data_IF_569305625472
#
_entry.id   IF_569305625472
#
_cell.length_a   1.000
_cell.length_b   1.000
_cell.length_c   1.000
_cell.angle_alpha   90.00
_cell.angle_beta   90.00
_cell.angle_gamma   90.00
#
_symmetry.space_group_name_H-M   'P 1'
#
loop_
_entity.id
_entity.type
_entity.pdbx_description
1 polymer ?
#
# COMPACT_ATOMS: atom_id res chain seq x y z
N UNK A 1 -2.06 -1.74 -23.25
CA UNK A 1 -1.04 -3.16 -23.21
C UNK A 1 0.03 -2.63 -21.96
N UNK A 2 0.63 -1.86 -21.73
CA UNK A 2 1.67 -1.32 -21.20
C UNK A 2 1.34 -1.17 -19.42
N UNK A 3 0.09 -0.68 -19.07
CA UNK A 3 -0.68 -0.78 -17.91
C UNK A 3 -0.56 -2.20 -17.16
N UNK A 4 -0.80 -3.22 -17.75
CA UNK A 4 -1.15 -4.55 -17.53
C UNK A 4 0.23 -4.99 -17.56
N UNK A 5 1.33 -4.96 -18.04
CA UNK A 5 2.39 -5.70 -17.64
C UNK A 5 3.08 -4.66 -16.35
N UNK A 6 3.02 -3.46 -16.50
CA UNK A 6 3.36 -2.72 -15.05
C UNK A 6 3.00 -3.40 -13.74
N UNK A 7 1.19 -3.50 -13.80
CA UNK A 7 0.53 -4.67 -13.13
C UNK A 7 1.16 -5.57 -12.57
N UNK A 8 1.09 -5.98 -14.00
CA UNK A 8 1.82 -7.21 -13.17
C UNK A 8 3.24 -7.66 -12.86
N UNK A 9 4.30 -6.44 -12.95
CA UNK A 9 5.56 -6.81 -12.45
C UNK A 9 5.51 -6.13 -11.02
N UNK A 10 4.60 -5.33 -10.96
CA UNK A 10 4.15 -4.61 -8.96
C UNK A 10 4.22 -6.02 -8.31
N UNK A 11 2.96 -6.68 -9.09
CA UNK A 11 2.41 -7.96 -8.25
C UNK A 11 3.36 -9.00 -8.20
N UNK A 12 4.09 -9.32 -8.81
CA UNK A 12 5.42 -10.40 -9.29
C UNK A 12 6.29 -9.73 -7.78
N UNK A 13 6.93 -8.56 -8.09
CA UNK A 13 7.81 -8.00 -6.93
C UNK A 13 6.82 -8.21 -5.58
N UNK A 14 5.69 -7.91 -5.44
CA UNK A 14 4.98 -7.99 -4.03
C UNK A 14 5.38 -9.03 -3.67
N UNK A 15 4.83 -10.32 -4.45
CA UNK A 15 4.32 -12.05 -4.10
C UNK A 15 5.98 -12.40 -3.99
N UNK A 16 7.26 -11.43 -4.08
CA UNK A 16 8.78 -12.13 -3.62
C UNK A 16 8.79 -11.41 -2.18
N UNK A 17 8.29 -10.43 -1.92
CA UNK A 17 8.51 -9.71 -0.40
C UNK A 17 7.44 -9.85 0.44
N UNK A 18 5.97 -10.52 0.04
CA UNK A 18 4.84 -10.72 1.32
C UNK A 18 4.50 -11.95 0.46
N UNK A 19 3.84 -12.33 1.71
CA UNK A 19 2.78 -13.39 1.83
C UNK A 19 1.50 -12.76 2.23
N UNK A 20 0.34 -13.26 2.27
CA UNK A 20 -0.58 -12.27 2.37
C UNK A 20 -1.38 -12.75 3.40
N UNK A 21 -1.03 -13.45 4.09
CA UNK A 21 -1.01 -13.56 5.60
C UNK A 21 -0.07 -13.04 6.47
N UNK A 22 1.26 -12.40 6.20
CA UNK A 22 1.64 -11.59 6.56
C UNK A 22 1.09 -9.95 6.82
N UNK A 23 0.00 -9.77 5.50
CA UNK A 23 -0.65 -8.24 5.89
C UNK A 23 -2.21 -8.40 6.07
N UNK A 24 -2.21 -10.16 6.92
CA UNK A 24 -4.03 -9.84 6.90
C UNK A 24 -4.23 -8.98 7.64
N UNK A 25 -3.19 -8.51 8.76
CA UNK A 25 -4.01 -7.15 9.69
C UNK A 25 -3.95 -5.76 9.21
N UNK A 26 -3.55 -5.65 7.86
CA UNK A 26 -3.51 -4.73 7.17
C UNK A 26 -5.10 -4.65 6.65
N UNK A 27 -5.12 -5.55 5.78
CA UNK A 27 -6.14 -6.15 5.21
C UNK A 27 -7.52 -6.26 5.73
N UNK A 28 -7.52 -6.40 7.09
CA UNK A 28 -8.51 -7.00 8.44
C UNK A 28 -9.09 -5.17 8.73
N UNK A 29 -7.80 -4.26 8.42
CA UNK A 29 -8.19 -2.73 9.00
C UNK A 29 -9.39 -2.21 7.71
N UNK A 30 -8.66 -2.53 6.86
CA UNK A 30 -9.13 -2.07 5.41
C UNK A 30 -11.25 -2.11 5.44
N UNK A 31 -11.52 -3.44 5.73
CA UNK A 31 -12.28 -4.59 5.74
C UNK A 31 -13.47 -4.16 6.74
N UNK A 32 -12.82 -3.40 8.14
CA UNK A 32 -13.27 -2.92 9.17
C UNK A 32 -13.96 -1.65 8.65
N UNK A 33 -13.39 -0.62 7.30
CA UNK A 33 -14.61 0.30 7.01
C UNK A 33 -12.93 1.72 7.13
N UNK A 34 -12.33 1.31 6.91
CA UNK A 34 -10.52 1.91 6.98
C UNK A 34 -10.45 2.41 5.13
N UNK A 35 -10.48 3.82 4.90
CA UNK A 35 -10.22 3.49 3.87
C UNK A 35 -8.62 4.72 3.62
N UNK A 36 -8.38 5.26 2.62
CA UNK A 36 -7.62 6.10 2.41
C UNK A 36 -6.95 7.03 1.20
N UNK A 37 -6.91 7.99 0.97
CA UNK A 37 -6.49 8.85 -0.38
C UNK A 37 -4.98 9.08 -0.20
N UNK A 38 -4.29 8.38 -1.47
CA UNK A 38 -3.11 8.69 -1.58
C UNK A 38 -2.88 9.46 -3.13
N UNK A 39 -1.59 9.74 -3.48
CA UNK A 39 -0.91 10.20 -4.53
C UNK A 39 0.02 11.41 -4.52
N UNK A 40 0.31 11.87 -5.65
CA UNK A 40 1.27 12.68 -6.26
C UNK A 40 1.32 13.99 -5.53
N UNK A 41 0.10 13.80 -5.04
CA UNK A 41 0.53 15.80 -3.95
C UNK A 41 -0.18 15.18 -2.25
N UNK A 42 0.12 14.08 -1.78
CA UNK A 42 -0.17 13.86 -0.36
C UNK A 42 1.46 13.80 -0.12
N UNK A 43 1.32 14.72 0.77
CA UNK A 43 2.58 14.59 1.95
C UNK A 43 3.08 13.86 2.26
N UNK A 44 4.36 13.34 1.92
CA UNK A 44 5.22 12.28 2.79
C UNK A 44 5.13 11.93 4.16
N UNK A 45 4.68 12.85 5.38
CA UNK A 45 4.30 13.15 6.22
C UNK A 45 3.01 11.63 6.98
N UNK A 46 2.13 12.33 5.82
CA UNK A 46 0.41 11.51 6.42
C UNK A 46 0.86 10.32 5.77
N UNK A 47 1.61 9.41 5.23
CA UNK A 47 2.01 8.29 4.79
C UNK A 47 2.75 7.62 6.23
N UNK A 48 3.39 8.56 6.96
CA UNK A 48 4.56 7.97 8.43
C UNK A 48 3.01 7.52 9.55
N UNK A 49 1.59 8.46 9.73
CA UNK A 49 1.04 8.39 10.16
C UNK A 49 0.16 7.81 9.61
N UNK A 50 -0.33 7.16 8.59
CA UNK A 50 -1.48 6.25 7.99
C UNK A 50 -0.30 4.72 8.60
N UNK A 51 0.92 4.73 8.77
CA UNK A 51 1.60 3.37 8.83
C UNK A 51 1.62 3.27 10.16
N UNK A 52 1.59 4.46 11.01
CA UNK A 52 1.52 4.09 12.20
C UNK A 52 -0.60 3.97 12.94
N UNK A 53 -1.14 4.15 12.02
CA UNK A 53 -2.45 3.88 12.48
C UNK A 53 -2.87 2.40 11.96
N UNK A 54 -2.14 1.87 10.76
CA UNK A 54 -2.52 0.55 10.40
C UNK A 54 -1.84 -0.23 10.50
N UNK A 55 -2.06 -1.20 11.94
CA UNK A 55 -1.12 -2.26 12.30
C UNK A 55 -0.69 -2.74 11.00
N UNK A 56 0.82 -3.37 11.03
CA UNK A 56 1.97 -4.17 10.18
C UNK A 56 1.94 -3.08 8.95
N UNK A 57 1.26 -2.11 8.80
CA UNK A 57 2.32 -1.49 7.50
C UNK A 57 3.45 -0.72 8.48
N UNK A 58 4.24 -0.97 9.28
CA UNK A 58 5.52 -0.80 9.74
C UNK A 58 6.18 -1.43 9.49
N UNK A 59 5.75 -2.81 10.03
CA UNK A 59 6.43 -4.23 9.26
C UNK A 59 6.99 -4.25 7.82
N UNK A 60 5.76 -3.96 7.14
CA UNK A 60 5.65 -3.79 5.64
C UNK A 60 7.01 -2.64 5.26
N UNK A 61 6.49 -1.15 5.66
CA UNK A 61 8.15 -0.81 5.66
C UNK A 61 9.10 -1.02 5.63
N UNK A 62 9.92 -1.27 6.95
CA UNK A 62 10.66 -1.61 7.29
C UNK A 62 11.29 -3.32 6.51
N UNK A 63 10.43 -4.08 5.79
CA UNK A 63 10.84 -5.32 4.95
C UNK A 63 11.38 -4.67 3.45
N UNK A 64 10.66 -3.44 3.52
CA UNK A 64 10.85 -3.06 2.12
C UNK A 64 12.66 -2.31 2.09
N UNK A 65 12.92 -2.07 3.30
CA UNK A 65 14.03 -1.37 3.46
C UNK A 65 14.02 0.48 3.58
N UNK A 66 12.76 0.55 3.60
CA UNK A 66 12.33 1.84 4.07
C UNK A 66 12.94 2.90 5.05
N UNK A 67 13.70 2.65 5.95
CA UNK A 67 14.28 2.84 6.99
C UNK A 67 13.35 4.14 8.25
N UNK A 68 14.12 5.43 7.87
CA UNK A 68 13.55 6.23 8.40
C UNK A 68 12.55 7.29 7.39
N UNK A 69 12.95 7.52 6.32
CA UNK A 69 13.07 8.09 5.31
C UNK A 69 11.56 8.51 5.12
N UNK A 70 10.82 9.34 5.42
CA UNK A 70 9.32 9.79 5.01
C UNK A 70 9.27 9.39 3.75
N UNK A 71 9.66 9.91 2.50
CA UNK A 71 9.67 9.48 1.10
C UNK A 71 9.80 8.15 0.54
N UNK A 72 10.33 6.83 1.42
CA UNK A 72 10.48 5.62 0.98
C UNK A 72 9.42 5.00 1.74
N UNK A 73 9.32 5.41 3.62
CA UNK A 73 7.96 5.33 4.10
C UNK A 73 6.61 5.20 2.99
N UNK A 74 6.48 6.65 2.11
CA UNK A 74 5.40 6.52 1.32
C UNK A 74 5.49 5.76 0.81
N UNK A 75 6.61 5.56 -0.38
CA UNK A 75 6.67 4.52 -1.21
C UNK A 75 6.55 3.24 -1.24
N UNK A 76 6.72 3.02 0.21
CA UNK A 76 6.61 1.22 0.29
C UNK A 76 5.32 1.15 1.13
N UNK A 77 4.71 2.21 1.73
CA UNK A 77 2.93 2.08 1.81
C UNK A 77 2.53 2.43 1.19
N UNK A 78 2.47 2.42 -0.12
CA UNK A 78 2.20 2.40 -1.52
C UNK A 78 2.09 1.73 -2.22
N UNK A 79 3.14 0.57 -2.04
CA UNK A 79 3.68 -0.71 -2.90
C UNK A 79 2.72 -1.72 -1.63
N UNK A 80 2.70 -1.52 -0.81
CA UNK A 80 2.09 -2.31 -0.27
C UNK A 80 0.23 -2.64 -0.47
N UNK A 81 0.15 -1.30 -0.65
CA UNK A 81 -1.40 -1.14 -1.09
C UNK A 81 -2.00 -1.23 -2.29
N UNK A 82 -0.53 -1.39 -3.37
CA UNK A 82 -1.00 -1.58 -4.58
C UNK A 82 -1.12 -3.30 -4.99
N UNK A 83 0.19 -3.80 -3.92
CA UNK A 83 -0.20 -5.14 -4.34
C UNK A 83 -1.14 -5.93 -3.60
N UNK A 84 -1.87 -5.75 -2.43
CA UNK A 84 -3.07 -5.83 -1.76
C UNK A 84 -4.41 -5.56 -2.70
N UNK A 85 -4.30 -4.65 -3.26
CA UNK A 85 -5.12 -4.31 -4.52
C UNK A 85 -5.29 -5.37 -5.50
N UNK A 86 -3.60 -5.14 -5.98
CA UNK A 86 -3.76 -6.66 -7.06
C UNK A 86 -3.84 -7.95 -7.02
N UNK A 87 -3.46 -8.33 -5.62
CA UNK A 87 -3.80 -9.42 -4.79
C UNK A 87 -5.52 -9.57 -4.73
N UNK A 88 -6.25 -8.51 -5.44
CA UNK A 88 -8.20 -8.90 -4.86
C UNK A 88 -8.12 -8.93 -2.78
N UNK A 89 -7.19 -7.78 -2.26
CA UNK A 89 -7.76 -7.70 -1.36
C UNK A 89 -8.30 -6.82 -0.95
N UNK A 90 -7.95 -5.76 -1.61
CA UNK A 90 -8.39 -4.38 -1.09
C UNK A 90 -9.05 -3.97 -2.59
N UNK A 91 -9.85 -2.85 -2.82
CA UNK A 91 -10.49 -1.90 -3.81
C UNK A 91 -9.37 -0.64 -3.81
N UNK A 92 -9.49 -0.14 -5.16
CA UNK A 92 -8.54 0.65 -5.23
C UNK A 92 -9.58 1.55 -6.44
N UNK A 93 -9.83 2.87 -5.99
CA UNK A 93 -10.93 4.13 -6.86
C UNK A 93 -9.86 4.91 -7.08
N UNK A 94 -9.62 5.42 -8.70
CA UNK A 94 -9.69 6.90 -8.68
C UNK A 94 -10.11 8.22 -8.78
N UNK A 95 -9.75 9.07 -7.61
CA UNK A 95 -10.93 10.27 -7.88
C UNK A 95 -9.84 11.44 -7.56
N UNK A 96 -10.49 11.95 -8.79
CA UNK A 96 -9.54 13.49 -9.22
C UNK A 96 -8.19 13.46 -9.13
N UNK A 97 -7.31 12.76 -9.88
CA UNK A 97 -6.10 12.04 -9.72
C UNK A 97 -5.34 11.64 -8.43
N UNK A 98 -6.19 11.23 -7.60
CA UNK A 98 -5.70 10.91 -6.37
C UNK A 98 -5.99 9.07 -6.55
N UNK A 99 -5.82 8.15 -5.84
CA UNK A 99 -6.53 6.77 -5.98
C UNK A 99 -6.79 6.41 -4.01
N UNK A 100 -8.14 5.94 -4.15
CA UNK A 100 -8.90 5.82 -2.57
C UNK A 100 -8.48 4.06 -2.43
N UNK A 101 -7.50 3.82 -1.78
CA UNK A 101 -8.01 2.28 -0.88
C UNK A 101 -8.54 2.00 0.15
N UNK A 102 -9.46 0.36 0.00
CA UNK A 102 -10.54 0.39 0.78
C UNK A 102 -10.55 -1.55 0.87
N UNK A 103 -11.47 -1.63 1.67
CA UNK A 103 -11.65 -2.89 2.13
C UNK A 103 -12.63 -3.61 1.00
#
# INVERSE_FOLDING_TARGET
IIDRLIQGAVLAVFNRYFSLAELETVVAKFKAGHAVEVGDQTPSADYVKLMKQVEGLDAAAEKLGAGRSRPAIASAVEFALEGLHLNKRLNKDKIAGRFQYRG
#
